data_IF_053325955952
#
_entry.id   IF_053325955952
#
_cell.length_a   1.000
_cell.length_b   1.000
_cell.length_c   1.000
_cell.angle_alpha   90.00
_cell.angle_beta   90.00
_cell.angle_gamma   90.00
#
_symmetry.space_group_name_H-M   'P 1'
#
loop_
_entity.id
_entity.type
_entity.pdbx_description
1 polymer ?
#
# COMPACT_ATOMS: atom_id res chain seq x y z
N UNK A 1 6.28 17.88 4.77
CA UNK A 1 6.52 16.56 5.21
C UNK A 1 7.25 15.81 4.48
N UNK A 2 6.85 15.40 3.35
CA UNK A 2 7.83 13.93 2.97
C UNK A 2 9.25 13.86 3.11
N UNK A 3 9.79 15.02 2.53
CA UNK A 3 11.15 15.54 2.68
C UNK A 3 11.84 15.09 4.28
N UNK A 4 11.03 15.64 5.44
CA UNK A 4 11.11 15.77 6.32
C UNK A 4 11.17 13.56 7.13
N UNK A 5 10.15 12.83 6.51
CA UNK A 5 10.12 11.54 6.67
C UNK A 5 11.02 11.08 6.21
N UNK A 6 11.77 11.00 5.24
CA UNK A 6 12.68 10.61 3.93
C UNK A 6 14.40 11.08 4.55
N UNK A 7 14.49 12.17 5.64
CA UNK A 7 15.70 12.70 6.03
C UNK A 7 15.59 11.88 7.68
N UNK A 8 14.84 11.86 8.17
CA UNK A 8 14.10 10.58 9.40
C UNK A 8 14.70 9.42 9.19
N UNK A 9 14.03 8.80 8.12
CA UNK A 9 14.40 7.60 7.85
C UNK A 9 15.96 6.84 7.34
N UNK A 10 16.20 7.77 6.73
CA UNK A 10 17.96 8.36 6.62
C UNK A 10 19.10 7.80 7.81
N UNK A 11 18.31 8.67 8.67
CA UNK A 11 19.06 8.53 9.65
C UNK A 11 19.41 7.22 10.69
N UNK A 12 18.43 5.84 9.95
CA UNK A 12 19.34 4.50 10.71
C UNK A 12 17.52 3.64 10.11
N UNK A 13 18.42 2.20 10.36
CA UNK A 13 17.28 1.37 10.22
C UNK A 13 16.16 1.49 11.18
N UNK A 14 16.29 1.21 12.16
CA UNK A 14 16.02 1.49 13.23
C UNK A 14 14.65 2.56 13.16
N UNK A 15 14.72 3.86 12.68
CA UNK A 15 13.82 5.14 11.84
C UNK A 15 12.72 4.19 11.05
N UNK A 16 13.54 3.74 9.78
CA UNK A 16 12.88 2.62 8.93
C UNK A 16 11.66 2.19 9.67
N UNK A 17 12.08 1.42 10.24
CA UNK A 17 11.18 -0.08 11.44
C UNK A 17 10.34 0.86 11.88
N UNK A 18 10.50 2.00 12.61
CA UNK A 18 9.64 2.80 13.21
C UNK A 18 8.96 3.07 12.30
N UNK A 19 9.11 3.76 10.98
CA UNK A 19 8.42 4.56 9.95
C UNK A 19 7.33 3.54 9.41
N UNK A 20 7.83 1.90 9.44
CA UNK A 20 7.15 1.29 9.01
C UNK A 20 5.44 1.32 9.94
N UNK A 21 6.19 0.38 11.05
CA UNK A 21 4.97 0.33 12.14
C UNK A 21 3.55 1.74 12.18
N UNK A 22 4.37 3.33 11.76
CA UNK A 22 3.23 4.36 11.93
C UNK A 22 2.48 4.31 10.87
N UNK A 23 3.67 3.74 9.65
CA UNK A 23 2.60 4.16 8.45
C UNK A 23 1.47 2.68 8.34
N UNK A 24 1.64 1.66 8.88
CA UNK A 24 0.73 0.50 9.15
C UNK A 24 0.13 0.94 10.17
N UNK A 25 -0.07 1.65 10.80
CA UNK A 25 -0.92 1.87 12.11
C UNK A 25 -2.23 3.11 11.38
N UNK A 26 -1.57 4.10 10.64
CA UNK A 26 -1.84 5.40 10.02
C UNK A 26 -2.94 4.64 8.47
N UNK A 27 -2.23 3.20 8.24
CA UNK A 27 -3.56 2.75 7.24
C UNK A 27 -4.84 1.72 8.16
N UNK A 28 -4.48 1.63 9.39
CA UNK A 28 -5.88 1.17 9.67
C UNK A 28 -7.14 2.37 10.30
N UNK A 29 -6.55 3.56 10.00
CA UNK A 29 -7.70 5.01 10.32
C UNK A 29 -8.69 4.27 9.78
N UNK A 30 -9.90 5.45 10.47
CA UNK A 30 -10.94 5.17 9.85
C UNK A 30 -11.43 6.14 9.12
N UNK A 31 -10.39 6.72 8.47
CA UNK A 31 -10.48 8.06 6.84
C UNK A 31 -9.74 7.73 5.77
N UNK A 32 -10.31 7.51 4.84
CA UNK A 32 -9.32 6.76 3.36
C UNK A 32 -8.69 8.12 3.34
N UNK A 33 -8.87 9.09 3.57
CA UNK A 33 -7.63 10.13 3.14
C UNK A 33 -6.51 10.08 3.88
N UNK A 34 -6.65 9.50 4.80
CA UNK A 34 -5.69 9.36 5.82
C UNK A 34 -4.91 7.88 5.14
N UNK A 35 -5.66 7.26 4.83
CA UNK A 35 -5.14 5.90 4.10
C UNK A 35 -4.03 6.12 2.95
N UNK A 36 -5.17 6.99 2.28
CA UNK A 36 -4.15 7.12 1.22
C UNK A 36 -2.84 8.33 1.17
N UNK A 37 -3.29 9.15 2.13
CA UNK A 37 -1.53 9.76 2.02
C UNK A 37 -0.52 9.11 2.68
N UNK A 38 -1.37 7.90 3.57
CA UNK A 38 0.49 7.07 4.31
C UNK A 38 0.64 6.03 2.94
N UNK A 39 -0.62 5.54 2.11
CA UNK A 39 0.11 4.97 1.10
C UNK A 39 0.88 5.39 0.38
N UNK A 40 0.84 6.81 0.28
CA UNK A 40 1.73 7.47 -0.97
C UNK A 40 3.09 7.56 -0.14
N UNK A 41 2.96 8.12 1.01
CA UNK A 41 4.30 7.85 1.89
C UNK A 41 4.96 6.47 1.64
N UNK A 42 4.24 5.51 1.97
CA UNK A 42 4.70 3.96 1.92
C UNK A 42 5.41 3.21 0.61
N UNK A 43 4.80 4.08 -0.91
CA UNK A 43 5.15 3.96 -2.11
C UNK A 43 6.44 4.46 -2.21
N UNK A 44 6.25 5.78 -2.05
CA UNK A 44 7.84 6.19 -1.97
C UNK A 44 9.09 5.91 -0.86
N UNK A 45 8.97 5.07 -0.02
CA UNK A 45 10.25 4.18 0.86
C UNK A 45 10.24 2.69 0.16
N UNK A 46 9.26 2.08 -0.40
CA UNK A 46 9.42 0.99 -1.33
C UNK A 46 10.61 0.88 -1.91
N UNK A 47 10.05 2.22 -2.98
CA UNK A 47 10.98 2.61 -4.03
C UNK A 47 13.06 2.89 -3.64
N UNK A 48 12.94 3.20 -2.17
CA UNK A 48 14.37 3.17 -1.14
C UNK A 48 14.57 2.53 -0.56
N UNK A 49 14.11 1.77 0.10
CA UNK A 49 14.28 0.95 1.44
C UNK A 49 14.02 -0.74 0.91
N UNK A 50 15.12 -1.51 1.47
CA UNK A 50 15.06 -2.85 1.74
C UNK A 50 14.21 -3.62 2.73
N UNK A 51 14.39 -2.81 3.73
CA UNK A 51 13.55 -3.14 5.06
C UNK A 51 12.21 -2.97 4.92
N UNK A 52 11.73 -1.81 4.02
CA UNK A 52 10.65 -1.57 3.91
C UNK A 52 9.62 -2.37 3.06
N UNK A 53 10.61 -2.74 1.85
CA UNK A 53 10.13 -3.95 0.92
C UNK A 53 10.48 -5.46 1.83
N UNK A 54 11.22 -6.02 2.22
CA UNK A 54 10.62 -7.23 3.39
C UNK A 54 9.66 -7.04 4.56
N UNK A 55 9.30 -6.31 4.96
CA UNK A 55 7.96 -5.92 5.99
C UNK A 55 6.83 -5.97 4.62
N UNK A 56 6.62 -5.16 4.00
CA UNK A 56 5.72 -5.49 3.12
C UNK A 56 5.32 -6.42 3.03
N UNK A 57 6.45 -7.30 2.16
CA UNK A 57 6.28 -8.43 1.54
C UNK A 57 6.06 -9.75 2.71
N UNK A 58 5.70 -9.80 3.87
CA UNK A 58 5.89 -10.36 4.85
C UNK A 58 4.52 -9.88 5.15
N UNK A 59 3.71 -8.71 5.10
CA UNK A 59 2.67 -7.98 5.37
C UNK A 59 1.25 -7.76 4.36
N UNK A 60 1.80 -8.49 3.75
CA UNK A 60 1.06 -7.89 1.96
C UNK A 60 -0.90 -8.47 1.72
N UNK A 61 -0.76 -8.92 2.90
CA UNK A 61 -2.08 -9.94 2.96
C UNK A 61 -3.03 -8.05 4.08
N UNK A 62 -2.57 -7.82 4.59
CA UNK A 62 -2.93 -7.15 5.68
C UNK A 62 -3.05 -5.66 4.67
N UNK A 63 -2.15 -5.38 3.75
CA UNK A 63 -1.80 -3.84 3.66
C UNK A 63 -3.17 -4.11 2.31
N UNK A 64 -3.27 -5.30 1.51
CA UNK A 64 -3.98 -5.82 0.74
C UNK A 64 -5.95 -4.76 1.43
N UNK A 65 -6.02 -5.64 2.44
CA UNK A 65 -7.15 -4.89 3.54
C UNK A 65 -7.46 -3.90 3.57
N UNK A 66 -6.76 -3.04 4.10
CA UNK A 66 -6.48 -1.78 4.21
C UNK A 66 -6.70 -0.84 3.32
N UNK A 67 -6.54 -1.12 1.80
CA UNK A 67 -5.88 -0.24 1.09
C UNK A 67 -6.91 -0.39 -0.11
N UNK A 68 -7.12 -1.55 -0.52
CA UNK A 68 -8.39 -2.17 -1.85
C UNK A 68 -8.84 -2.57 -1.09
N UNK A 69 -9.42 -3.03 0.24
CA UNK A 69 -10.82 -3.44 0.95
C UNK A 69 -11.21 -4.97 0.02
N UNK A 70 -12.10 -5.44 0.75
CA UNK A 70 -13.09 -6.53 0.56
C UNK A 70 -13.69 -6.39 -0.53
N UNK A 71 -14.18 -7.68 -1.24
CA UNK A 71 -15.39 -7.56 -2.39
C UNK A 71 -16.56 -7.21 -2.66
N UNK A 72 -17.01 -6.99 -1.34
CA UNK A 72 -18.52 -6.58 -1.03
C UNK A 72 -18.66 -6.28 0.44
N UNK A 73 -19.34 -5.40 0.75
CA UNK A 73 -19.87 -4.72 2.13
C UNK A 73 -19.09 -3.90 3.03
N UNK A 74 -17.60 -4.16 3.35
CA UNK A 74 -17.03 -3.53 4.09
C UNK A 74 -16.15 -2.62 3.14
N UNK A 75 -17.48 -1.49 2.77
CA UNK A 75 -16.26 -0.32 1.95
C UNK A 75 -14.85 0.47 2.76
N UNK A 76 -14.41 0.35 1.97
CA UNK A 76 -13.03 1.43 2.23
C UNK A 76 -13.92 2.57 3.32
N UNK A 77 -12.96 2.87 4.38
CA UNK A 77 -13.98 4.20 5.05
C UNK A 77 -14.54 4.91 4.61
N UNK A 78 -14.97 6.04 4.57
CA UNK A 78 -14.67 7.57 4.04
C UNK A 78 -13.97 8.41 4.35
N UNK A 79 -13.88 9.45 3.14
CA UNK A 79 -15.06 9.89 2.02
C UNK A 79 -14.71 9.12 0.88
N UNK A 80 -15.90 8.46 0.79
CA UNK A 80 -15.90 7.64 -1.19
C UNK A 80 -15.51 8.29 -2.03
N UNK A 81 -14.64 9.51 -2.18
CA UNK A 81 -13.51 9.93 -3.30
C UNK A 81 -12.63 9.21 -3.34
N UNK A 82 -12.04 9.51 -1.42
CA UNK A 82 -10.74 9.49 -1.21
C UNK A 82 -10.50 7.71 -1.35
N UNK A 83 -11.70 6.62 -0.97
CA UNK A 83 -11.79 5.23 -0.62
C UNK A 83 -11.41 5.19 -2.09
N UNK A 84 -11.99 5.50 -3.47
CA UNK A 84 -11.99 4.92 -4.71
C UNK A 84 -10.39 5.58 -4.81
N UNK A 85 -9.78 6.87 -5.18
CA UNK A 85 -8.87 7.31 -4.89
C UNK A 85 -7.55 6.20 -4.37
N UNK A 86 -7.66 5.72 -3.16
CA UNK A 86 -7.07 4.92 -2.29
C UNK A 86 -6.89 3.48 -3.16
N UNK A 87 -8.03 2.87 -3.59
CA UNK A 87 -8.28 1.50 -4.07
C UNK A 87 -7.37 1.92 -5.63
N UNK A 88 -7.66 2.87 -6.55
CA UNK A 88 -6.82 2.85 -7.79
C UNK A 88 -5.40 3.03 -7.29
N UNK A 89 -4.92 3.95 -6.66
CA UNK A 89 -3.71 4.01 -5.82
C UNK A 89 -3.14 2.80 -5.69
N UNK A 90 -3.67 1.81 -4.42
CA UNK A 90 -3.11 0.60 -4.18
C UNK A 90 -2.68 -0.03 -5.41
N UNK A 91 -3.86 -0.90 -6.03
CA UNK A 91 -3.60 -1.13 -7.43
C UNK A 91 -2.56 -1.27 -8.45
N UNK A 92 -2.03 0.26 -8.35
CA UNK A 92 -0.99 1.02 -9.34
C UNK A 92 0.25 0.67 -8.65
N UNK A 93 0.23 1.17 -7.19
CA UNK A 93 1.06 0.39 -6.64
C UNK A 93 2.02 -0.83 -6.59
N UNK A 94 0.87 -2.00 -6.41
CA UNK A 94 0.51 -3.68 -6.83
C UNK A 94 1.47 -3.96 -8.23
N UNK A 95 0.79 -3.22 -9.11
CA UNK A 95 1.79 -3.14 -10.67
C UNK A 95 3.30 -2.71 -10.50
N UNK A 96 4.01 -1.65 -9.84
CA UNK A 96 4.92 -1.36 -9.82
C UNK A 96 5.90 -1.63 -9.00
N UNK A 97 5.56 -2.42 -7.77
CA UNK A 97 6.12 -2.97 -6.84
C UNK A 97 6.88 -4.72 -7.16
N UNK A 98 5.29 -5.36 -8.56
CA UNK A 98 5.75 -6.34 -8.99
C UNK A 98 6.81 -5.88 -10.04
N UNK A 99 7.02 -5.18 -10.89
CA UNK A 99 7.49 -4.37 -12.03
C UNK A 99 9.05 -4.32 -11.62
N UNK A 100 8.93 -3.63 -10.36
CA UNK A 100 10.63 -3.20 -9.97
C UNK A 100 11.10 -4.20 -8.99
N UNK A 101 10.03 -5.21 -8.14
CA UNK A 101 10.92 -6.00 -7.27
C UNK A 101 10.30 -7.14 -7.51
N UNK A 102 9.39 -7.43 -7.99
CA UNK A 102 8.97 -9.24 -7.83
C UNK A 102 9.58 -10.38 -8.66
N UNK A 103 10.50 -10.38 -9.00
CA UNK A 103 11.48 -11.30 -9.00
C UNK A 103 12.16 -11.43 -7.28
N UNK A 104 12.57 -10.53 -6.42
CA UNK A 104 12.96 -10.38 -4.93
C UNK A 104 11.85 -11.19 -3.91
N UNK A 105 10.46 -10.77 -4.31
CA UNK A 105 9.14 -10.90 -3.60
C UNK A 105 8.21 -11.61 -4.49
N UNK A 106 8.14 -12.65 -4.31
CA UNK A 106 6.98 -13.53 -4.80
C UNK A 106 5.24 -12.54 -4.62
N UNK A 107 5.67 -12.35 -3.29
CA UNK A 107 4.36 -11.81 -2.42
C UNK A 107 4.04 -10.51 -3.41
N UNK A 108 4.96 -10.07 -4.26
CA UNK A 108 4.68 -8.51 -5.27
C UNK A 108 3.85 -9.04 -6.22
N UNK A 109 4.44 -10.04 -6.51
CA UNK A 109 3.56 -10.56 -8.08
C UNK A 109 2.73 -11.26 -7.56
N UNK A 110 2.53 -11.89 -6.52
CA UNK A 110 0.37 -12.19 -6.05
C UNK A 110 -0.03 -10.88 -6.26
N UNK A 111 0.40 -10.17 -5.32
CA UNK A 111 -0.50 -9.07 -5.19
C UNK A 111 -0.87 -8.18 -7.04
N UNK A 112 0.07 -7.84 -7.29
CA UNK A 112 -0.15 -7.88 -8.90
C UNK A 112 -1.50 -8.59 -9.45
N UNK A 113 -1.68 -10.24 -9.58
CA UNK A 113 -2.46 -10.91 -9.72
C UNK A 113 -3.32 -10.47 -9.02
N UNK A 114 -3.60 -10.83 -7.86
CA UNK A 114 -4.81 -10.14 -7.30
C UNK A 114 -5.28 -8.21 -8.11
N UNK A 115 -4.38 -7.66 -8.10
CA UNK A 115 -4.69 -6.50 -8.75
C UNK A 115 -5.24 -6.25 -10.19
N UNK A 116 -5.07 -7.72 -10.82
CA UNK A 116 -5.62 -8.11 -11.97
C UNK A 116 -6.96 -8.24 -12.39
N UNK A 117 -6.76 -9.18 -11.44
CA UNK A 117 -8.47 -9.64 -11.06
C UNK A 117 -8.81 -8.95 -10.68
N UNK A 118 -9.19 -7.90 -9.60
CA UNK A 118 -9.98 -6.62 -9.06
C UNK A 118 -10.06 -5.95 -10.12
N UNK A 119 -9.68 -6.00 -10.97
CA UNK A 119 -9.62 -4.60 -12.20
C UNK A 119 -10.34 -5.39 -13.13
N UNK A 120 -10.36 -6.45 -13.50
CA UNK A 120 -11.31 -7.41 -14.31
C UNK A 120 -12.71 -7.20 -14.02
N UNK A 121 -13.02 -7.40 -12.79
CA UNK A 121 -13.93 -7.94 -12.00
C UNK A 121 -14.80 -6.70 -11.48
N UNK A 122 -14.38 -5.02 -11.82
CA UNK A 122 -15.00 -3.85 -11.82
C UNK A 122 -15.37 -3.47 -13.31
N UNK A 123 -15.00 -4.41 -14.33
CA UNK A 123 -15.78 -3.88 -15.77
C UNK A 123 -17.00 -5.40 -15.91
N UNK A 124 -17.26 -6.21 -15.41
CA UNK A 124 -18.49 -6.97 -15.34
C UNK A 124 -19.78 -5.82 -15.22
N UNK A 125 -20.36 -5.98 -15.62
CA UNK A 125 -21.57 -5.27 -15.57
C UNK A 125 -22.86 -5.90 -14.24
N UNK A 126 -22.96 -5.55 -13.13
CA UNK A 126 -24.01 -5.49 -12.27
C UNK A 126 -25.08 -5.99 -12.74
#
# INVERSE_FOLDING_TARGET
ALQGVKQWCKAGDANVESAWEVLVDRLRASNSQTRLLSLNILAELVSRSKIIRARLASNMTQVLELTVGPRSDCALPPPQASARALRERALECLDAWAASHGAQYSQFVLGQGYARHARLQALEPA
#
